data_IF_816039208649
#
_entry.id   IF_816039208649
#
_cell.length_a   1.000
_cell.length_b   1.000
_cell.length_c   1.000
_cell.angle_alpha   90.00
_cell.angle_beta   90.00
_cell.angle_gamma   90.00
#
_symmetry.space_group_name_H-M   'P 1'
#
loop_
_entity.id
_entity.type
_entity.pdbx_description
1 polymer ?
#
# COMPACT_ATOMS: atom_id res chain seq x y z
N UNK A 1 -19.33 3.88 17.74
CA UNK A 1 -19.23 3.40 16.48
C UNK A 1 -20.07 4.18 15.51
N UNK A 2 -19.42 4.90 14.12
CA UNK A 2 -20.43 5.90 13.45
C UNK A 2 -21.24 5.30 12.45
N UNK A 3 -21.35 3.89 12.16
CA UNK A 3 -22.16 2.94 11.73
C UNK A 3 -23.09 2.01 12.07
N UNK A 4 -24.38 1.99 12.12
CA UNK A 4 -25.53 1.03 12.25
C UNK A 4 -25.18 -0.10 11.54
N UNK A 5 -24.20 -1.33 12.09
CA UNK A 5 -24.92 -2.54 11.29
C UNK A 5 -23.13 -3.18 11.50
N UNK A 6 -22.61 -4.48 10.84
CA UNK A 6 -21.55 -5.01 11.02
C UNK A 6 -20.93 -4.47 9.56
N UNK A 7 -19.70 -3.85 9.99
CA UNK A 7 -18.49 -3.31 9.50
C UNK A 7 -17.34 -4.48 9.46
N UNK A 8 -16.90 -4.20 8.71
CA UNK A 8 -15.53 -5.23 8.06
C UNK A 8 -14.02 -3.76 8.16
N UNK A 9 -13.23 -4.62 8.73
CA UNK A 9 -11.52 -3.75 8.85
C UNK A 9 -10.55 -4.53 8.05
N UNK A 10 -10.20 -4.47 7.24
CA UNK A 10 -8.95 -5.52 6.54
C UNK A 10 -7.82 -4.75 6.65
N UNK A 11 -7.01 -5.32 7.72
CA UNK A 11 -5.68 -4.65 7.89
C UNK A 11 -4.57 -5.21 7.30
N UNK A 12 -3.68 -4.60 6.72
CA UNK A 12 -2.31 -5.13 5.78
C UNK A 12 -1.35 -5.21 7.12
N UNK A 13 -1.01 -6.70 7.79
CA UNK A 13 0.31 -6.36 8.60
C UNK A 13 1.26 -6.93 8.56
N UNK A 14 2.23 -6.53 7.66
CA UNK A 14 3.17 -6.63 7.93
C UNK A 14 4.24 -7.80 9.07
N UNK A 15 4.63 -9.47 8.88
CA UNK A 15 4.86 -10.74 9.65
C UNK A 15 5.94 -10.37 8.83
N UNK A 16 7.30 -10.02 10.05
CA UNK A 16 8.79 -10.28 10.04
C UNK A 16 9.03 -12.08 9.90
N UNK A 17 8.42 -12.20 10.69
CA UNK A 17 8.79 -13.97 10.36
C UNK A 17 8.85 -14.54 9.21
N UNK A 18 7.35 -14.29 8.93
CA UNK A 18 7.12 -15.13 7.78
C UNK A 18 7.19 -14.57 6.25
N UNK A 19 7.51 -12.61 6.44
CA UNK A 19 8.16 -12.41 5.26
C UNK A 19 9.22 -12.31 5.10
N UNK A 20 10.11 -12.76 5.85
CA UNK A 20 11.46 -12.50 5.98
C UNK A 20 12.16 -11.50 5.86
N UNK A 21 11.59 -10.34 6.65
CA UNK A 21 12.38 -9.03 6.33
C UNK A 21 12.90 -8.93 8.25
N UNK A 22 13.60 -7.81 8.59
CA UNK A 22 14.19 -7.07 9.91
C UNK A 22 12.80 -6.64 10.44
N UNK A 23 12.84 -6.71 11.56
CA UNK A 23 11.66 -6.66 12.74
C UNK A 23 11.72 -4.83 12.61
N UNK A 24 12.46 -4.25 12.37
CA UNK A 24 12.60 -2.82 12.27
C UNK A 24 12.48 -2.26 11.37
N UNK A 25 11.98 -3.00 10.50
CA UNK A 25 11.60 -2.45 8.26
C UNK A 25 10.21 -2.75 8.35
N UNK A 26 9.40 -3.21 9.41
CA UNK A 26 8.09 -3.04 9.29
C UNK A 26 6.97 -2.46 8.50
N UNK A 27 7.39 -1.09 9.52
CA UNK A 27 6.69 -0.03 9.09
C UNK A 27 7.29 0.76 7.56
N UNK A 28 8.58 0.03 7.14
CA UNK A 28 8.59 0.39 5.65
C UNK A 28 7.98 -0.40 4.47
N UNK A 29 7.77 -1.88 5.06
CA UNK A 29 7.19 -2.72 4.72
C UNK A 29 6.14 -2.26 4.10
N UNK A 30 5.28 -2.19 5.31
CA UNK A 30 3.63 -1.38 5.09
C UNK A 30 4.18 -0.31 4.72
N UNK A 31 4.37 0.45 4.37
CA UNK A 31 4.29 1.94 3.88
C UNK A 31 4.44 1.82 2.44
N UNK A 32 5.81 1.08 1.88
CA UNK A 32 6.20 0.25 0.34
C UNK A 32 4.89 -0.49 -0.24
N UNK A 33 3.84 -1.31 0.55
CA UNK A 33 3.10 -1.76 0.34
C UNK A 33 1.92 -1.03 -0.52
N UNK A 34 1.41 0.45 0.29
CA UNK A 34 0.96 1.40 0.06
C UNK A 34 1.35 1.93 -1.45
N UNK A 35 2.56 2.68 -1.05
CA UNK A 35 3.36 3.12 -2.32
C UNK A 35 3.20 2.87 -3.53
N UNK A 36 3.16 1.08 -4.01
CA UNK A 36 3.37 0.67 -4.75
C UNK A 36 1.66 0.00 -5.17
N UNK A 37 0.49 0.73 -4.91
CA UNK A 37 -0.40 0.31 -4.74
C UNK A 37 -0.96 -0.72 -4.50
N UNK A 38 -0.07 -1.88 -4.27
CA UNK A 38 -0.51 -3.25 -3.64
C UNK A 38 -1.49 -3.63 -2.83
N UNK A 39 -1.59 -2.32 -1.84
CA UNK A 39 -2.40 -2.32 -0.68
C UNK A 39 -2.87 -1.09 -0.68
N UNK A 40 -4.09 -0.59 -1.12
CA UNK A 40 -4.76 0.17 -1.39
C UNK A 40 -5.55 0.44 0.09
N UNK A 41 -5.44 1.96 0.49
CA UNK A 41 -6.00 2.18 1.98
C UNK A 41 -7.42 3.20 1.46
N UNK A 42 -8.49 2.56 1.46
CA UNK A 42 -9.53 2.64 1.14
C UNK A 42 -10.95 2.71 2.06
N UNK A 43 -12.13 3.76 2.08
CA UNK A 43 -13.21 3.26 2.48
C UNK A 43 -14.12 3.04 1.65
N UNK A 44 -15.00 2.05 1.81
CA UNK A 44 -16.34 1.46 0.97
C UNK A 44 -17.37 1.67 1.77
N UNK A 45 -18.35 2.35 1.29
CA UNK A 45 -20.02 2.65 1.82
C UNK A 45 -20.68 1.56 0.70
N UNK A 46 -21.43 1.08 1.15
CA UNK A 46 -22.43 0.56 0.25
C UNK A 46 -22.01 0.26 -1.66
N UNK A 47 -20.72 -0.13 -1.70
CA UNK A 47 -20.44 -0.19 -2.74
C UNK A 47 -19.75 0.44 -3.68
N UNK A 48 -19.23 2.00 -2.93
CA UNK A 48 -18.72 2.45 -3.41
C UNK A 48 -17.63 3.42 -2.37
N UNK A 49 -16.97 3.97 -3.05
CA UNK A 49 -15.44 4.52 -2.15
C UNK A 49 -16.00 6.15 -1.97
N UNK A 50 -15.64 6.39 -0.84
CA UNK A 50 -16.26 6.94 0.14
C UNK A 50 -15.01 7.95 0.46
N UNK A 51 -13.78 7.30 0.71
CA UNK A 51 -11.98 8.00 1.37
C UNK A 51 -11.10 7.27 0.64
N UNK A 52 -9.94 7.90 0.34
CA UNK A 52 -8.88 6.98 -0.19
C UNK A 52 -7.83 7.68 0.37
N UNK A 53 -6.85 6.92 0.80
CA UNK A 53 -5.50 7.66 1.39
C UNK A 53 -4.57 7.73 -0.07
N UNK A 54 -4.63 9.20 -0.56
CA UNK A 54 -4.00 9.45 -1.77
C UNK A 54 -2.10 8.88 -1.74
N UNK A 55 -1.81 8.39 -2.43
CA UNK A 55 -0.34 7.68 -2.82
C UNK A 55 0.46 9.39 -3.58
N UNK A 56 1.19 9.27 -3.02
CA UNK A 56 2.04 10.70 -3.38
C UNK A 56 2.97 10.45 -4.58
N UNK A 57 3.79 9.46 -3.97
CA UNK A 57 4.91 9.25 -4.96
C UNK A 57 4.56 7.92 -5.48
N UNK A 58 4.29 7.21 -6.85
CA UNK A 58 3.71 5.86 -6.99
C UNK A 58 5.31 4.97 -7.06
N UNK A 59 5.88 4.11 -6.44
CA UNK A 59 6.79 3.59 -7.20
C UNK A 59 6.92 2.08 -7.53
N UNK A 60 7.80 1.30 -8.31
CA UNK A 60 7.20 0.29 -8.72
C UNK A 60 7.03 -0.62 -8.30
N UNK A 61 6.52 -1.98 -7.85
CA UNK A 61 5.83 -2.75 -6.91
C UNK A 61 7.72 -3.99 -6.54
N UNK A 62 8.43 -3.90 -7.37
CA UNK A 62 9.72 -4.19 -6.96
C UNK A 62 10.52 -3.62 -5.74
N UNK A 63 9.92 -2.09 -5.38
CA UNK A 63 10.26 -1.27 -4.11
C UNK A 63 9.62 -2.27 -3.06
N UNK A 64 8.63 -3.14 -2.90
CA UNK A 64 7.78 -3.68 -2.03
C UNK A 64 8.63 -5.20 -2.08
N UNK A 65 8.76 -6.14 -2.82
CA UNK A 65 8.98 -7.03 -2.59
C UNK A 65 10.07 -7.60 -2.99
N UNK A 66 11.82 -6.41 -3.08
CA UNK A 66 12.94 -6.67 -2.25
C UNK A 66 13.51 -6.36 -0.56
N UNK A 67 12.25 -5.95 0.20
CA UNK A 67 11.87 -5.99 1.16
C UNK A 67 11.59 -7.16 2.10
N UNK A 68 11.48 -8.28 0.87
CA UNK A 68 10.93 -9.30 2.05
C UNK A 68 11.70 -10.53 1.72
N UNK A 69 12.16 -11.32 2.08
CA UNK A 69 12.91 -12.64 1.95
C UNK A 69 11.78 -13.74 0.81
N UNK A 70 10.59 -13.67 0.87
CA UNK A 70 9.21 -14.22 0.78
C UNK A 70 9.00 -14.33 -1.11
N UNK A 71 9.78 -13.48 -1.67
CA UNK A 71 9.99 -13.01 -2.90
C UNK A 71 11.41 -13.07 -3.37
N UNK A 72 12.38 -13.40 -3.00
CA UNK A 72 13.65 -13.48 -3.01
C UNK A 72 13.84 -14.13 -4.75
N UNK A 73 13.10 -15.56 -5.01
CA UNK A 73 13.10 -16.48 -5.91
C UNK A 73 12.28 -15.14 -7.67
N UNK A 74 11.08 -14.35 -7.05
CA UNK A 74 10.57 -12.81 -8.49
C UNK A 74 11.69 -11.74 -8.34
N UNK A 75 13.12 -11.83 -7.96
CA UNK A 75 14.14 -10.86 -8.44
C UNK A 75 15.04 -10.97 -9.12
N UNK A 76 15.30 -12.71 -9.96
CA UNK A 76 16.21 -12.90 -10.70
C UNK A 76 15.62 -12.75 -12.35
N UNK A 77 16.77 -12.81 -12.96
CA UNK A 77 16.16 -12.48 -14.62
C UNK A 77 15.65 -14.06 -15.18
N UNK A 78 14.66 -14.78 -14.49
CA UNK A 78 14.10 -15.84 -15.55
C UNK A 78 13.19 -15.08 -15.71
N UNK A 79 12.53 -15.20 -17.22
CA UNK A 79 11.39 -15.20 -17.79
C UNK A 79 10.53 -15.09 -16.68
N UNK A 80 10.43 -16.18 -16.00
CA UNK A 80 8.79 -16.62 -15.35
C UNK A 80 8.69 -15.63 -14.12
N UNK A 81 9.96 -15.03 -13.51
CA UNK A 81 9.97 -14.23 -12.79
C UNK A 81 9.93 -12.66 -12.71
N UNK A 82 10.29 -13.10 -14.38
CA UNK A 82 10.08 -11.18 -14.80
C UNK A 82 8.19 -11.15 -15.21
N UNK A 83 8.12 -12.37 -15.79
CA UNK A 83 6.65 -12.28 -16.27
C UNK A 83 5.79 -11.92 -14.92
N UNK A 84 5.76 -12.53 -13.79
CA UNK A 84 5.38 -12.94 -12.29
C UNK A 84 5.44 -10.79 -12.07
N UNK A 85 6.37 -10.70 -12.29
CA UNK A 85 6.98 -9.23 -11.66
C UNK A 85 5.95 -8.23 -12.69
N UNK A 86 6.00 -8.23 -13.41
CA UNK A 86 4.72 -7.46 -14.70
C UNK A 86 3.71 -7.45 -14.47
N UNK A 87 3.05 -9.02 -13.96
CA UNK A 87 1.74 -9.37 -13.27
C UNK A 87 1.83 -8.35 -12.16
N UNK A 88 2.15 -8.59 -11.53
CA UNK A 88 2.16 -7.83 -9.91
C UNK A 88 1.87 -6.31 -10.02
N UNK A 89 2.80 -5.87 -10.88
CA UNK A 89 2.80 -4.51 -11.38
C UNK A 89 1.47 -3.75 -12.11
N UNK A 90 1.12 -4.85 -12.88
CA UNK A 90 -0.10 -4.82 -13.65
C UNK A 90 -1.20 -4.86 -12.42
N UNK A 91 -0.87 -5.16 -11.57
CA UNK A 91 -2.40 -5.69 -10.33
C UNK A 91 -2.53 -4.30 -9.85
N UNK A 92 -1.08 -3.71 -8.93
CA UNK A 92 -1.05 -2.72 -8.41
C UNK A 92 -1.72 -1.07 -9.57
N UNK A 93 -0.68 -1.61 -10.54
CA UNK A 93 -1.43 0.10 -12.08
C UNK A 93 -3.46 -0.05 -11.76
N UNK A 94 -3.48 -1.67 -11.98
CA UNK A 94 -5.18 -1.75 -11.92
C UNK A 94 -5.61 -0.65 -10.07
N UNK A 95 -5.16 -1.17 -9.45
CA UNK A 95 -5.82 -1.07 -8.14
C UNK A 95 -5.77 0.68 -8.07
N UNK A 96 -4.80 1.40 -8.50
CA UNK A 96 -4.42 2.69 -8.25
C UNK A 96 -5.62 3.48 -9.55
N UNK A 97 -5.80 2.69 -10.76
CA UNK A 97 -6.88 3.31 -11.32
C UNK A 97 -8.30 2.96 -10.54
N UNK A 98 -8.28 1.91 -10.56
CA UNK A 98 -9.56 1.54 -9.61
C UNK A 98 -10.31 2.23 -8.95
N UNK A 99 -9.35 2.55 -7.80
CA UNK A 99 -9.89 3.65 -6.54
C UNK A 99 -9.12 4.81 -6.39
N UNK A 100 -8.80 5.31 -7.33
CA UNK A 100 -8.05 6.78 -8.32
C UNK A 100 -6.99 7.12 -6.71
N UNK A 101 -6.29 6.57 -6.38
CA UNK A 101 -5.24 6.58 -5.34
C UNK A 101 -4.36 7.20 -5.74
N UNK A 102 -4.35 8.15 -6.60
CA UNK A 102 -3.06 9.48 -7.01
C UNK A 102 -3.47 10.33 -6.22
N UNK A 103 -2.28 11.25 -5.83
CA UNK A 103 -2.28 12.50 -4.82
C UNK A 103 -2.61 13.28 -5.89
N UNK A 104 -3.80 14.43 -5.83
CA UNK A 104 -4.10 15.47 -6.43
C UNK A 104 -3.65 16.69 -5.90
N UNK A 105 -3.16 17.34 -6.24
CA UNK A 105 -2.74 19.51 -6.14
C UNK A 105 -3.86 19.71 -4.99
N UNK A 106 -3.84 19.88 -3.67
CA UNK A 106 -4.57 20.29 -2.77
C UNK A 106 -5.19 19.10 -1.77
N UNK A 107 -4.31 17.71 -2.22
CA UNK A 107 -4.29 17.28 -1.08
C UNK A 107 -3.23 16.93 0.54
N UNK A 108 -4.34 17.72 1.46
CA UNK A 108 -3.31 17.98 2.32
C UNK A 108 -2.87 16.88 3.44
N UNK A 109 -3.50 15.64 3.38
CA UNK A 109 -3.49 14.09 3.39
C UNK A 109 -3.21 13.00 2.52
N UNK A 110 -1.96 12.21 2.90
CA UNK A 110 -1.11 11.37 1.05
C UNK A 110 -0.33 10.52 2.55
N UNK A 111 0.27 9.52 1.48
CA UNK A 111 0.87 8.65 2.13
C UNK A 111 2.36 8.95 2.70
N UNK A 112 2.60 9.90 2.51
CA UNK A 112 3.66 10.88 3.40
C UNK A 112 3.34 11.38 4.59
N UNK A 113 2.62 11.94 4.02
CA UNK A 113 1.73 13.11 5.41
C UNK A 113 1.23 12.31 6.32
N UNK A 114 0.72 11.52 5.97
CA UNK A 114 -0.02 10.86 7.18
C UNK A 114 0.60 9.94 7.81
N UNK A 115 2.07 9.50 7.64
CA UNK A 115 3.02 9.12 8.39
C UNK A 115 3.79 10.28 9.71
N UNK A 116 3.67 11.46 9.11
CA UNK A 116 4.11 12.55 10.22
C UNK A 116 2.96 13.31 11.12
N UNK A 117 3.01 12.15 12.24
CA UNK A 117 2.67 12.17 13.41
C UNK A 117 2.95 13.90 14.53
N UNK A 118 2.47 14.78 14.39
CA UNK A 118 3.05 15.89 15.44
C UNK A 118 2.32 15.84 16.42
N UNK A 119 3.22 16.31 17.76
CA UNK A 119 2.41 16.52 19.34
C UNK A 119 1.12 17.47 18.34
N UNK A 120 0.03 17.41 18.56
CA UNK A 120 -1.30 18.03 18.92
C UNK A 120 -2.06 17.43 17.79
N UNK A 121 -1.95 16.41 16.98
CA UNK A 121 -2.64 15.45 16.02
C UNK A 121 -2.01 15.55 14.33
N UNK A 122 -2.89 15.48 13.79
CA UNK A 122 -2.41 15.30 11.89
C UNK A 122 -2.68 16.68 12.05
N UNK A 123 -1.56 17.37 10.65
CA UNK A 123 -1.67 18.61 9.72
C UNK A 123 -3.22 18.84 9.54
N UNK A 124 -3.68 19.77 10.29
CA UNK A 124 -4.88 20.35 9.85
C UNK A 124 -4.78 21.84 8.69
#
# INVERSE_FOLDING_TARGET
MAIEGPTFLMIHAPCPLGWMHGPELTVKVARAGVETGLTPIVELERGRVVSVLPIREKKPVTEYLRLQGRFRHLLGDDPVAVQEREHLQALADHNIETYGLLARKGDTRDSVTAALVRRGGAIR
#
